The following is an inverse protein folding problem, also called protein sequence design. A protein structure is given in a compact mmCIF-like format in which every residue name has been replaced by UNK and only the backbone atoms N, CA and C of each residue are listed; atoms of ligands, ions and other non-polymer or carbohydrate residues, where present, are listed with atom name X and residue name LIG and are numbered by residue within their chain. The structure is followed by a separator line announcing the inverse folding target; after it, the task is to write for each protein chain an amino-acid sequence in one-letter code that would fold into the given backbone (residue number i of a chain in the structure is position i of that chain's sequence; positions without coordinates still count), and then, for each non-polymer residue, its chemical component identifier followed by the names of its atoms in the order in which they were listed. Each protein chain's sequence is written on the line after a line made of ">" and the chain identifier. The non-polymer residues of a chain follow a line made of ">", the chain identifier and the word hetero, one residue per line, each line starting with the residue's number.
data_IF_278178349903
#
_entry.id   IF_278178349903
#
_cell.length_a   1.000
_cell.length_b   1.000
_cell.length_c   1.000
_cell.angle_alpha   90.00
_cell.angle_beta   90.00
_cell.angle_gamma   90.00
#
_symmetry.space_group_name_H-M   'P 1'
#
loop_
_entity.id
_entity.type
_entity.pdbx_description
1 polymer ?
#
# COMPACT_ATOMS: atom_id res chain seq x y z
N UNK A 1 -6.93 -2.16 39.53
CA UNK A 1 -6.16 -1.49 38.19
C UNK A 1 -7.54 -0.82 36.79
N UNK A 2 -7.34 0.81 37.22
CA UNK A 2 -8.30 1.07 36.47
C UNK A 2 -7.94 1.13 34.74
N UNK A 3 -8.77 0.09 34.21
CA UNK A 3 -8.32 -0.34 32.95
C UNK A 3 -8.99 1.05 31.82
N UNK A 4 -8.84 1.84 32.09
CA UNK A 4 -8.79 3.26 31.61
C UNK A 4 -7.99 3.70 30.29
N UNK A 5 -7.84 2.57 29.70
CA UNK A 5 -7.25 2.49 28.14
C UNK A 5 -7.61 3.26 27.46
N UNK A 6 -8.68 3.85 27.40
CA UNK A 6 -9.09 5.23 26.64
C UNK A 6 -9.71 6.56 27.52
N UNK A 7 -8.96 7.26 28.22
CA UNK A 7 -9.41 8.16 28.80
C UNK A 7 -10.10 9.33 28.76
N UNK A 8 -10.15 9.67 26.78
CA UNK A 8 -11.15 10.66 26.53
C UNK A 8 -11.19 9.96 24.92
N UNK A 9 -12.21 10.35 24.53
CA UNK A 9 -13.25 9.70 22.97
C UNK A 9 -12.09 10.59 22.33
N UNK A 10 -11.61 12.02 22.40
CA UNK A 10 -11.10 12.77 21.54
C UNK A 10 -9.67 12.10 21.20
N UNK A 11 -9.02 11.60 22.12
CA UNK A 11 -7.24 10.82 22.28
C UNK A 11 -8.01 9.61 21.60
N UNK A 12 -8.66 9.11 21.71
CA UNK A 12 -8.88 7.70 20.90
C UNK A 12 -9.22 8.14 19.55
N UNK A 13 -9.50 9.01 19.00
CA UNK A 13 -9.96 9.45 17.19
C UNK A 13 -8.76 9.91 17.26
N UNK A 14 -8.31 10.83 17.87
CA UNK A 14 -6.58 11.50 17.34
C UNK A 14 -5.63 10.41 17.09
N UNK A 15 -5.23 9.61 18.00
CA UNK A 15 -4.33 8.00 18.26
C UNK A 15 -4.44 7.70 16.69
N UNK A 16 -6.40 7.17 16.70
CA UNK A 16 -6.56 6.10 15.33
C UNK A 16 -6.32 6.74 14.40
N UNK A 17 -6.39 7.95 14.07
CA UNK A 17 -6.46 9.09 13.06
C UNK A 17 -4.73 9.53 12.19
N UNK A 18 -4.00 9.30 13.49
CA UNK A 18 -2.44 9.47 13.46
C UNK A 18 -1.93 7.90 12.80
N UNK A 19 -2.50 7.11 13.40
CA UNK A 19 -2.49 5.27 13.08
C UNK A 19 -2.76 5.09 11.83
N UNK A 20 -3.98 5.59 11.29
CA UNK A 20 -4.36 5.07 9.82
C UNK A 20 -3.70 6.08 9.22
N UNK A 21 -3.42 7.09 9.38
CA UNK A 21 -2.38 8.05 8.30
C UNK A 21 -1.09 7.38 7.92
N UNK A 22 -0.98 6.96 8.98
CA UNK A 22 0.71 6.08 9.21
C UNK A 22 0.69 4.84 8.34
N UNK A 23 -0.21 3.65 8.75
CA UNK A 23 -0.45 2.78 8.05
C UNK A 23 -0.58 3.22 6.38
N UNK A 24 -1.55 4.28 5.86
CA UNK A 24 -1.88 4.72 4.71
C UNK A 24 -0.26 5.26 4.02
N UNK A 25 0.15 6.02 4.77
CA UNK A 25 1.45 6.45 3.99
C UNK A 25 2.86 5.04 3.52
N UNK A 26 2.88 4.69 4.47
CA UNK A 26 3.73 3.59 4.47
C UNK A 26 3.33 2.42 3.22
N UNK A 27 1.85 1.98 3.77
CA UNK A 27 1.35 1.02 2.36
C UNK A 27 1.61 1.94 0.67
N UNK A 28 1.22 3.17 0.68
CA UNK A 28 1.80 3.87 -0.28
C UNK A 28 2.53 3.81 -0.66
N UNK A 29 3.70 3.59 -0.32
CA UNK A 29 5.21 3.94 -0.33
C UNK A 29 5.76 2.73 -0.70
N UNK A 30 5.13 1.58 -0.24
CA UNK A 30 5.90 0.27 -0.64
C UNK A 30 5.10 -0.19 -2.11
N UNK A 31 3.90 0.03 -2.16
CA UNK A 31 2.73 -0.29 -3.11
C UNK A 31 3.30 0.40 -4.60
N UNK A 32 3.80 1.56 -4.57
CA UNK A 32 4.08 2.75 -5.44
C UNK A 32 5.34 2.04 -5.84
N UNK A 33 6.74 1.77 -4.94
CA UNK A 33 7.96 1.63 -5.40
C UNK A 33 8.00 -0.17 -5.87
N UNK A 34 7.26 -0.59 -5.36
CA UNK A 34 7.18 -2.60 -5.99
C UNK A 34 6.81 -2.35 -7.38
N UNK A 35 5.73 -1.74 -7.33
CA UNK A 35 4.76 -1.13 -8.79
C UNK A 35 5.92 -0.88 -9.81
N UNK A 36 6.65 0.14 -9.52
CA UNK A 36 7.43 0.67 -10.50
C UNK A 36 8.66 -0.87 -10.53
N UNK A 37 9.11 -1.20 -9.81
CA UNK A 37 9.89 -1.89 -10.06
C UNK A 37 9.71 -3.31 -10.71
N UNK A 38 7.99 -3.65 -10.58
CA UNK A 38 7.02 -4.81 -11.36
C UNK A 38 6.79 -4.12 -12.89
N UNK A 39 6.73 -3.13 -12.80
CA UNK A 39 6.56 -2.45 -14.12
C UNK A 39 7.93 -2.83 -14.90
N UNK A 40 8.81 -2.25 -14.62
CA UNK A 40 10.30 -2.46 -15.19
C UNK A 40 10.82 -3.38 -15.57
N UNK A 41 10.33 -4.52 -14.96
CA UNK A 41 10.58 -6.04 -15.11
C UNK A 41 9.86 -6.62 -15.82
N UNK A 42 8.15 -6.25 -16.07
CA UNK A 42 7.19 -6.49 -16.96
C UNK A 42 6.90 -6.01 -18.41
N UNK A 43 7.51 -4.74 -18.40
CA UNK A 43 7.29 -3.99 -19.24
C UNK A 43 8.10 -4.76 -20.83
N UNK A 44 9.38 -4.87 -20.72
CA UNK A 44 9.54 -5.69 -21.66
C UNK A 44 8.65 -6.83 -22.58
N UNK A 45 7.87 -8.25 -21.95
CA UNK A 45 7.57 -8.89 -22.04
C UNK A 45 5.83 -8.43 -22.19
N UNK A 46 5.50 -7.60 -21.82
CA UNK A 46 4.07 -6.99 -22.39
C UNK A 46 4.55 -6.38 -23.83
N UNK A 47 5.50 -5.72 -24.40
CA UNK A 47 5.83 -4.88 -25.58
C UNK A 47 6.15 -5.73 -26.36
N UNK A 48 6.54 -6.79 -26.22
CA UNK A 48 6.95 -8.22 -27.38
C UNK A 48 6.26 -8.74 -28.17
N UNK A 49 4.66 -8.94 -27.28
CA UNK A 49 3.67 -9.46 -28.14
C UNK A 49 2.90 -7.97 -29.42
N UNK A 50 2.91 -8.07 -30.83
CA UNK A 50 2.42 -7.14 -31.42
C UNK A 50 1.05 -6.84 -31.13
N UNK A 51 0.96 -5.03 -31.27
CA UNK A 51 -0.07 -4.84 -31.19
C UNK A 51 -0.39 -4.12 -29.24
N UNK A 52 0.62 -5.05 -28.77
CA UNK A 52 0.61 -4.36 -27.30
C UNK A 52 1.17 -2.84 -27.00
N UNK A 53 0.63 -1.65 -26.20
CA UNK A 53 1.25 -0.43 -26.26
C UNK A 53 0.50 -0.17 -24.33
N UNK A 54 0.50 1.12 -24.44
CA UNK A 54 0.47 1.63 -23.10
C UNK A 54 -0.96 1.68 -22.63
N UNK A 55 -2.07 0.98 -23.25
CA UNK A 55 -2.84 0.62 -22.66
C UNK A 55 -3.05 -0.92 -21.53
N UNK A 56 -2.20 -1.83 -21.97
CA UNK A 56 -2.08 -2.90 -21.55
C UNK A 56 -0.49 -2.90 -20.13
N UNK A 57 -0.18 -2.18 -20.37
CA UNK A 57 0.65 -1.65 -19.28
C UNK A 57 -0.15 -0.74 -17.95
N UNK A 58 -0.73 0.01 -18.15
CA UNK A 58 -1.70 0.29 -17.40
C UNK A 58 -2.23 -0.60 -16.91
N UNK A 59 -3.12 -1.46 -17.62
CA UNK A 59 -4.07 -2.25 -17.48
C UNK A 59 -3.48 -3.99 -16.35
N UNK A 60 -2.05 -3.72 -16.69
CA UNK A 60 -1.49 -5.07 -15.99
C UNK A 60 -1.19 -3.92 -14.46
N UNK A 61 -1.07 -2.69 -14.44
CA UNK A 61 -0.77 -2.07 -13.33
C UNK A 61 -2.14 -2.45 -12.37
N UNK A 62 -3.29 -2.03 -13.06
CA UNK A 62 -4.13 -1.98 -12.56
C UNK A 62 -4.64 -3.46 -11.43
N UNK A 63 -4.41 -4.13 -12.46
CA UNK A 63 -4.63 -5.74 -11.67
C UNK A 63 -3.61 -6.03 -10.77
N UNK A 64 -2.13 -5.55 -11.04
CA UNK A 64 -0.99 -5.98 -9.75
C UNK A 64 -1.09 -5.13 -8.53
N UNK A 65 -1.84 -3.97 -8.58
CA UNK A 65 -2.39 -3.21 -7.31
C UNK A 65 -2.91 -3.28 -6.09
N UNK A 66 -4.16 -4.12 -6.38
CA UNK A 66 -4.75 -5.08 -5.74
C UNK A 66 -4.20 -5.54 -4.84
N UNK A 67 -3.48 -6.73 -5.29
CA UNK A 67 -2.19 -7.64 -4.99
C UNK A 67 -1.46 -7.39 -4.24
N UNK A 68 -1.09 -6.30 -4.65
CA UNK A 68 0.64 -5.44 -3.83
C UNK A 68 -0.19 -5.32 -2.76
N UNK A 69 -1.71 -4.17 -2.47
CA UNK A 69 -2.21 -3.99 -1.50
C UNK A 69 -2.59 -5.23 -0.54
N UNK A 70 -3.28 -5.97 -1.02
CA UNK A 70 -3.14 -7.13 0.29
C UNK A 70 -2.35 -7.80 0.68
N UNK A 71 -1.23 -8.12 -0.52
CA UNK A 71 0.38 -8.46 0.42
C UNK A 71 1.00 -7.64 0.92
N UNK A 72 0.77 -6.49 0.85
CA UNK A 72 1.99 -5.67 2.33
C UNK A 72 0.87 -4.35 3.22
N UNK A 73 0.27 -4.86 3.24
CA UNK A 73 -1.62 -4.59 4.18
C UNK A 73 -0.64 -4.92 5.29
N UNK A 74 -0.42 -6.31 5.79
CA UNK A 74 -0.35 -6.99 7.42
C UNK A 74 1.33 -5.76 7.51
N UNK A 75 2.51 -5.79 7.14
CA UNK A 75 3.79 -5.27 6.99
C UNK A 75 3.64 -3.60 6.87
N UNK A 76 2.62 -3.06 6.57
CA UNK A 76 2.87 -1.86 6.65
C UNK A 76 2.01 -1.11 7.96
N UNK A 77 1.25 -1.88 8.71
CA UNK A 77 0.27 -1.75 10.47
C UNK A 77 1.35 -2.08 11.19
N UNK A 78 2.06 -3.47 10.50
CA UNK A 78 3.57 -3.43 11.62
C UNK A 78 4.75 -2.40 12.10
N UNK A 79 4.76 -1.86 10.73
CA UNK A 79 6.12 -1.09 10.30
C UNK A 79 5.10 0.74 11.03
N UNK A 80 3.84 0.79 11.12
CA UNK A 80 3.22 2.01 11.48
C UNK A 80 3.03 2.00 12.93
N UNK A 81 3.54 0.93 14.00
CA UNK A 81 3.19 0.73 15.29
C UNK A 81 4.81 1.33 15.66
N UNK A 82 5.84 1.32 14.62
CA UNK A 82 7.34 1.47 14.99
C UNK A 82 7.36 2.95 14.88
N UNK A 83 6.45 3.79 14.11
CA UNK A 83 7.05 4.92 13.49
C UNK A 83 6.26 5.63 14.40
#
# INVERSE_FOLDING_TARGET
>A
MQLDFFPSRTLTLYLAKMFVVRIVAVLVMLVLVLLALDLLSATGKILEAAGNGQAEIMRYAGLRLPQLVSRFLPYSVLLATLI
#
